data_IF_030019680818
#
_entry.id   IF_030019680818
#
_cell.length_a   1.000
_cell.length_b   1.000
_cell.length_c   1.000
_cell.angle_alpha   90.00
_cell.angle_beta   90.00
_cell.angle_gamma   90.00
#
_symmetry.space_group_name_H-M   'P 1'
#
loop_
_entity.id
_entity.type
_entity.pdbx_description
1 polymer ?
#
# COMPACT_ATOMS: atom_id res chain seq x y z
N UNK A 1 19.46 -12.75 14.15
CA UNK A 1 18.63 -13.30 12.89
C UNK A 1 18.97 -12.66 11.97
N UNK A 2 19.88 -13.38 11.30
CA UNK A 2 20.68 -13.08 9.90
C UNK A 2 19.32 -13.30 9.11
N UNK A 3 19.13 -11.89 8.15
CA UNK A 3 18.05 -11.88 7.19
C UNK A 3 18.79 -12.15 5.86
N UNK A 4 18.75 -13.66 5.04
CA UNK A 4 19.50 -13.24 4.10
C UNK A 4 18.58 -12.74 3.10
N UNK A 5 19.83 -12.14 2.05
CA UNK A 5 18.99 -11.20 1.38
C UNK A 5 18.63 -12.42 -0.35
N UNK A 6 17.49 -12.67 -0.30
CA UNK A 6 16.82 -13.10 -1.55
C UNK A 6 16.13 -12.15 -2.02
N UNK A 7 16.55 -12.28 -3.32
CA UNK A 7 16.05 -11.20 -4.85
C UNK A 7 14.30 -11.15 -4.77
N UNK A 8 13.96 -10.31 -4.06
CA UNK A 8 12.32 -10.11 -4.81
C UNK A 8 12.02 -9.44 -5.47
N UNK A 9 11.42 -10.06 -6.14
CA UNK A 9 10.10 -8.74 -6.98
C UNK A 9 8.94 -8.72 -6.11
N UNK A 10 8.46 -7.39 -6.11
CA UNK A 10 7.59 -7.06 -5.84
C UNK A 10 7.06 -6.29 -7.10
N UNK A 11 5.75 -6.13 -7.76
CA UNK A 11 5.13 -6.04 -9.01
C UNK A 11 3.50 -5.34 -8.16
N UNK A 12 3.76 -4.49 -8.74
CA UNK A 12 1.63 -3.93 -8.35
C UNK A 12 1.17 -3.65 -9.98
N UNK A 13 0.69 -4.07 -10.32
CA UNK A 13 -0.39 -3.58 -11.40
C UNK A 13 -1.62 -3.22 -10.81
N UNK A 14 -2.07 -1.90 -11.68
CA UNK A 14 -3.59 -0.88 -11.22
C UNK A 14 -4.25 -0.87 -12.55
N UNK A 15 -5.40 -1.05 -12.39
CA UNK A 15 -5.81 -1.06 -13.73
C UNK A 15 -7.63 0.39 -13.21
N UNK A 16 -7.71 1.00 -13.41
CA UNK A 16 -8.56 2.31 -13.47
C UNK A 16 -9.21 1.70 -14.69
N UNK A 17 -11.15 1.84 -14.61
CA UNK A 17 -11.98 1.62 -15.35
C UNK A 17 -13.57 1.90 -14.72
N UNK A 18 -14.73 2.25 -15.55
CA UNK A 18 -16.00 2.74 -15.59
C UNK A 18 -16.57 2.31 -13.76
N UNK A 19 -16.31 0.91 -13.45
CA UNK A 19 -17.18 0.37 -12.07
C UNK A 19 -15.98 0.39 -11.10
N UNK A 20 -14.04 1.35 -11.26
CA UNK A 20 -13.60 1.49 -10.02
C UNK A 20 -12.17 0.84 -10.84
N UNK A 21 -11.40 0.22 -9.72
CA UNK A 21 -9.95 0.02 -9.69
C UNK A 21 -10.13 -1.25 -9.69
N UNK A 22 -9.09 -2.31 -10.50
CA UNK A 22 -8.31 -3.31 -10.13
C UNK A 22 -6.96 -3.40 -9.56
N UNK A 23 -6.49 -4.10 -8.51
CA UNK A 23 -5.01 -3.96 -8.30
C UNK A 23 -4.62 -5.67 -8.25
N UNK A 24 -3.38 -5.62 -9.03
CA UNK A 24 -3.29 -6.79 -8.55
C UNK A 24 -1.44 -6.59 -8.06
N UNK A 25 -1.49 -7.13 -7.08
CA UNK A 25 -0.03 -7.41 -6.26
C UNK A 25 0.80 -8.55 -6.46
N UNK A 26 2.13 -8.98 -6.98
CA UNK A 26 2.52 -10.64 -7.09
C UNK A 26 3.96 -10.16 -6.13
N UNK A 27 4.29 -10.83 -5.68
CA UNK A 27 5.65 -11.35 -4.90
C UNK A 27 6.30 -12.21 -5.09
N UNK A 28 7.42 -12.25 -5.56
CA UNK A 28 8.37 -13.41 -5.95
C UNK A 28 9.68 -13.72 -4.80
N UNK A 29 10.11 -14.43 -4.26
CA UNK A 29 11.04 -14.35 -3.37
C UNK A 29 12.03 -15.72 -3.36
N UNK A 30 12.99 -15.36 -4.21
CA UNK A 30 14.22 -16.55 -4.60
C UNK A 30 14.03 -17.29 -5.02
N UNK A 31 13.42 -18.75 -4.58
CA UNK A 31 12.80 -19.70 -5.74
C UNK A 31 12.00 -20.22 -5.53
N UNK A 32 11.03 -19.40 -4.43
CA UNK A 32 9.60 -19.42 -3.71
C UNK A 32 8.62 -19.62 -5.02
N UNK A 33 7.16 -20.09 -4.98
CA UNK A 33 6.45 -19.98 -5.61
C UNK A 33 6.15 -18.71 -5.43
N UNK A 34 5.59 -17.83 -6.84
CA UNK A 34 5.20 -16.41 -6.78
C UNK A 34 4.07 -16.50 -6.21
N UNK A 35 3.63 -15.43 -5.47
CA UNK A 35 2.23 -14.98 -4.96
C UNK A 35 1.29 -14.21 -5.41
N UNK A 36 0.66 -14.23 -5.87
CA UNK A 36 -0.35 -13.48 -6.56
C UNK A 36 -1.87 -13.19 -5.56
N UNK A 37 -2.25 -11.68 -5.19
CA UNK A 37 -2.93 -11.16 -5.31
C UNK A 37 -3.77 -10.75 -5.47
N UNK A 38 -5.67 -10.39 -5.31
CA UNK A 38 -6.27 -9.10 -6.50
C UNK A 38 -7.20 -8.98 -5.72
N UNK A 39 -7.47 -7.30 -5.63
CA UNK A 39 -8.18 -6.68 -5.12
C UNK A 39 -9.07 -5.68 -5.99
N UNK A 40 -10.35 -5.34 -6.11
CA UNK A 40 -10.85 -4.83 -6.47
C UNK A 40 -11.98 -3.54 -5.80
N UNK A 41 -11.55 -2.34 -5.77
CA UNK A 41 -12.02 -0.87 -5.44
C UNK A 41 -13.03 -0.54 -6.02
N UNK A 42 -14.44 -0.55 -5.41
CA UNK A 42 -15.34 0.54 -6.05
C UNK A 42 -14.31 2.15 -6.21
N UNK A 43 -15.02 3.22 -7.22
CA UNK A 43 -14.22 4.33 -7.06
C UNK A 43 -14.36 4.92 -6.16
N UNK A 44 -15.41 5.03 -5.45
CA UNK A 44 -15.37 5.49 -3.67
C UNK A 44 -14.30 4.87 -2.67
N UNK A 45 -14.06 3.73 -3.34
CA UNK A 45 -12.24 3.02 -2.17
C UNK A 45 -11.35 3.40 -2.95
N UNK A 46 -11.15 3.84 -4.55
CA UNK A 46 -10.10 3.71 -4.95
C UNK A 46 -9.74 5.30 -4.90
N UNK A 47 -10.88 6.37 -4.55
CA UNK A 47 -10.35 8.12 -3.77
C UNK A 47 -9.69 7.40 -2.95
N UNK A 48 -10.15 6.74 -1.78
CA UNK A 48 -9.33 6.36 -0.16
C UNK A 48 -7.64 5.83 -0.51
N UNK A 49 -7.61 4.96 -1.85
CA UNK A 49 -6.12 4.28 -1.85
C UNK A 49 -5.16 5.83 -2.44
N UNK A 50 -5.66 6.88 -3.35
CA UNK A 50 -5.32 7.84 -3.66
C UNK A 50 -5.29 8.72 -2.55
N UNK A 51 -5.68 9.00 -1.56
CA UNK A 51 -5.40 9.85 -0.05
C UNK A 51 -4.33 8.54 0.54
N UNK A 52 -4.22 7.89 0.42
CA UNK A 52 -3.11 7.07 1.61
C UNK A 52 -1.77 7.04 0.55
N UNK A 53 -1.86 7.45 -0.49
CA UNK A 53 -0.51 7.76 -1.29
C UNK A 53 0.36 9.07 -0.53
N UNK A 54 -1.17 9.85 -0.92
CA UNK A 54 -0.74 11.41 -0.69
C UNK A 54 -0.46 11.47 0.90
N UNK A 55 -1.13 10.68 1.94
CA UNK A 55 -0.74 10.56 3.53
C UNK A 55 0.72 10.62 3.71
N UNK A 56 1.30 8.89 3.06
CA UNK A 56 2.57 8.64 3.00
C UNK A 56 3.90 9.53 2.70
N UNK A 57 3.23 10.12 1.28
CA UNK A 57 4.17 11.45 0.94
C UNK A 57 4.82 12.53 2.26
N UNK A 58 2.96 12.98 2.49
CA UNK A 58 2.78 13.95 3.86
C UNK A 58 3.11 13.87 5.05
N UNK A 59 3.63 12.62 5.58
CA UNK A 59 3.88 11.64 6.68
C UNK A 59 6.03 12.00 6.24
N UNK A 60 6.39 11.20 5.15
CA UNK A 60 7.41 11.48 5.41
C UNK A 60 8.10 12.98 5.02
N UNK A 61 7.29 13.87 4.50
CA UNK A 61 7.43 15.56 4.83
C UNK A 61 7.93 15.58 6.11
N UNK A 62 6.83 15.22 7.32
CA UNK A 62 6.75 15.55 8.29
C UNK A 62 7.72 14.94 9.32
N UNK A 63 8.12 14.03 8.84
CA UNK A 63 9.15 12.88 9.36
C UNK A 63 10.77 13.71 9.04
N UNK A 64 11.15 14.25 8.28
CA UNK A 64 12.39 14.40 7.56
C UNK A 64 12.31 15.88 8.45
N UNK A 65 11.10 16.96 8.48
CA UNK A 65 10.66 18.05 9.90
C UNK A 65 10.97 17.57 11.33
N UNK A 66 10.98 17.10 11.42
CA UNK A 66 10.27 16.37 12.77
C UNK A 66 9.84 16.44 13.27
N UNK A 67 8.40 16.79 12.54
CA UNK A 67 7.04 17.46 12.70
C UNK A 67 5.93 16.65 13.32
N UNK A 68 6.14 15.19 13.00
CA UNK A 68 4.92 14.66 12.70
C UNK A 68 4.23 14.45 14.80
N UNK A 69 2.92 15.01 14.69
CA UNK A 69 2.04 15.31 15.74
C UNK A 69 1.94 14.01 16.18
N UNK A 70 1.64 13.55 17.69
CA UNK A 70 1.35 12.17 18.08
C UNK A 70 -0.01 11.99 18.07
N UNK A 71 -0.76 12.31 17.53
CA UNK A 71 -1.92 11.77 17.31
C UNK A 71 -2.22 11.90 15.81
N UNK A 72 -1.83 11.97 14.87
CA UNK A 72 -1.67 11.45 13.53
C UNK A 72 -2.04 10.31 12.97
N UNK A 73 -3.56 10.67 12.10
CA UNK A 73 -4.62 9.42 11.69
C UNK A 73 -4.66 9.38 10.24
N UNK A 74 -4.16 8.44 9.41
CA UNK A 74 -4.68 8.66 7.99
C UNK A 74 -4.98 7.15 7.48
N UNK A 75 -5.64 7.34 6.31
CA UNK A 75 -6.51 6.13 5.41
C UNK A 75 -5.14 5.23 5.26
N UNK A 76 -5.37 4.11 5.30
CA UNK A 76 -4.38 2.70 5.06
C UNK A 76 -5.45 1.89 4.16
N UNK A 77 -4.35 0.53 4.00
CA UNK A 77 -4.47 -0.23 3.31
C UNK A 77 -4.67 -1.60 4.03
N UNK A 78 -4.32 -2.49 4.74
CA UNK A 78 -4.58 -3.50 5.08
C UNK A 78 -3.72 -4.68 4.36
N UNK A 79 -3.16 -5.83 5.27
CA UNK A 79 -2.64 -6.99 4.20
C UNK A 79 -3.89 -7.29 3.29
N UNK A 80 -5.16 -7.37 3.80
CA UNK A 80 -6.19 -7.98 3.13
C UNK A 80 -6.64 -7.01 2.06
N UNK A 81 -6.17 -5.37 1.45
CA UNK A 81 -6.65 -5.19 0.70
C UNK A 81 -7.99 -4.09 1.26
N UNK A 82 -8.00 -4.06 2.50
CA UNK A 82 -9.12 -3.11 3.34
C UNK A 82 -8.69 -1.92 3.25
N UNK A 83 -9.79 -0.69 3.02
CA UNK A 83 -9.50 0.31 3.68
C UNK A 83 -9.84 0.77 5.05
N UNK A 84 -8.72 1.36 6.01
CA UNK A 84 -8.59 0.87 7.26
C UNK A 84 -7.87 2.50 7.76
N UNK A 85 -7.35 2.69 8.85
CA UNK A 85 -6.74 4.01 9.26
C UNK A 85 -5.27 3.27 10.02
N UNK A 86 -4.85 4.39 10.18
CA UNK A 86 -3.15 3.84 10.75
C UNK A 86 -3.02 5.10 11.55
N UNK A 87 -2.31 5.13 12.62
CA UNK A 87 -1.34 5.75 13.54
C UNK A 87 -0.15 5.91 13.56
N UNK A 88 0.73 6.84 13.66
CA UNK A 88 2.06 6.92 13.17
C UNK A 88 2.89 8.00 14.49
#
# INVERSE_FOLDING_TARGET
LQLRPHPTEKRTHMVSHQHGMTVRKTLHEGEAEPQSQKFSYSQAEARGLLLEGASLLLLRVLACRQAVPSSLVFPAIDTEGQLCTSSY
#
